data_IF_580441027635
#
_entry.id   IF_580441027635
#
_cell.length_a   1.000
_cell.length_b   1.000
_cell.length_c   1.000
_cell.angle_alpha   90.00
_cell.angle_beta   90.00
_cell.angle_gamma   90.00
#
_symmetry.space_group_name_H-M   'P 1'
#
loop_
_entity.id
_entity.type
_entity.pdbx_description
1 polymer ?
#
# COMPACT_ATOMS: atom_id res chain seq x y z
N UNK A 1 -4.97 -22.72 -8.23
CA UNK A 1 -5.40 -21.83 -7.68
C UNK A 1 -5.76 -20.67 -8.60
N UNK A 2 -6.70 -19.57 -8.57
CA UNK A 2 -6.26 -18.36 -8.72
C UNK A 2 -5.31 -17.60 -7.40
N UNK A 3 -4.38 -16.49 -8.46
CA UNK A 3 -3.96 -15.98 -7.09
C UNK A 3 -4.95 -14.59 -7.24
N UNK A 4 -5.09 -13.98 -5.21
CA UNK A 4 -5.98 -13.07 -5.25
C UNK A 4 -5.40 -12.05 -4.77
N UNK A 5 -5.24 -10.72 -5.05
CA UNK A 5 -4.55 -9.43 -4.91
C UNK A 5 -6.32 -8.32 -4.35
N UNK A 6 -5.54 -8.09 -3.33
CA UNK A 6 -6.71 -7.11 -3.29
C UNK A 6 -6.45 -5.46 -2.87
N UNK A 7 -6.94 -4.47 -3.01
CA UNK A 7 -6.03 -3.37 -3.27
C UNK A 7 -7.42 -2.31 -2.60
N UNK A 8 -6.60 -1.45 -1.91
CA UNK A 8 -7.62 0.09 -1.06
C UNK A 8 -6.97 1.04 -1.60
N UNK A 9 -7.99 2.12 -2.00
CA UNK A 9 -8.07 3.35 -2.31
C UNK A 9 -7.67 3.25 -4.17
N UNK A 10 -8.47 1.80 -4.89
CA UNK A 10 -8.04 1.94 -6.17
C UNK A 10 -8.98 2.79 -7.19
N UNK A 11 -9.49 3.95 -6.82
CA UNK A 11 -10.12 4.84 -7.64
C UNK A 11 -9.41 5.87 -7.95
N UNK A 12 -8.29 6.06 -7.67
CA UNK A 12 -7.30 7.28 -8.00
C UNK A 12 -6.34 7.04 -8.16
N UNK A 13 -4.95 7.83 -8.42
CA UNK A 13 -3.98 7.89 -8.29
C UNK A 13 -3.02 6.72 -8.77
N UNK A 14 -1.51 6.54 -7.60
CA UNK A 14 -1.04 4.84 -7.72
C UNK A 14 -1.59 3.71 -7.55
N UNK A 15 -2.91 4.00 -6.42
CA UNK A 15 -4.32 2.62 -6.19
C UNK A 15 -4.70 2.44 -7.67
N UNK A 16 -5.23 3.06 -8.44
CA UNK A 16 -5.93 3.19 -9.84
C UNK A 16 -5.05 2.30 -10.44
N UNK A 17 -3.41 2.70 -10.86
CA UNK A 17 -2.43 2.44 -11.70
C UNK A 17 -2.32 0.63 -11.38
N UNK A 18 -2.28 0.48 -9.87
CA UNK A 18 -2.13 -0.76 -9.51
C UNK A 18 -2.78 -2.04 -9.76
N UNK A 19 -4.49 -1.19 -9.58
CA UNK A 19 -5.82 -2.12 -10.00
C UNK A 19 -5.70 -2.21 -11.46
N UNK A 20 -5.66 -1.28 -12.23
CA UNK A 20 -5.44 -1.13 -14.17
C UNK A 20 -4.55 -2.32 -14.09
N UNK A 21 -3.22 -2.24 -13.65
CA UNK A 21 -2.00 -2.87 -13.89
C UNK A 21 -2.15 -4.66 -13.70
N UNK A 22 -3.20 -5.04 -12.67
CA UNK A 22 -3.19 -6.36 -11.89
C UNK A 22 -4.47 -6.86 -12.66
N UNK A 23 -5.69 -5.73 -12.80
CA UNK A 23 -6.68 -6.32 -13.78
C UNK A 23 -6.36 -6.57 -15.24
N UNK A 24 -5.37 -6.45 -15.72
CA UNK A 24 -4.80 -6.34 -17.08
C UNK A 24 -4.89 -8.15 -17.16
N UNK A 25 -3.70 -8.57 -16.28
CA UNK A 25 -3.40 -10.03 -15.99
C UNK A 25 -4.78 -10.95 -15.36
N UNK A 26 -5.78 -10.17 -15.43
CA UNK A 26 -6.99 -11.56 -14.73
C UNK A 26 -6.88 -12.54 -16.05
N UNK A 27 -6.52 -12.62 -17.40
CA UNK A 27 -6.16 -13.49 -18.18
C UNK A 27 -4.99 -14.97 -18.00
N UNK A 28 -4.31 -14.27 -17.40
CA UNK A 28 -3.43 -15.09 -16.45
C UNK A 28 -3.60 -16.01 -15.04
N UNK A 29 -4.64 -15.88 -14.80
CA UNK A 29 -5.25 -16.28 -13.21
C UNK A 29 -5.25 -15.72 -12.26
N UNK A 30 -5.37 -14.33 -12.51
CA UNK A 30 -5.35 -13.55 -11.32
C UNK A 30 -7.05 -12.98 -10.99
N UNK A 31 -7.26 -12.52 -9.69
CA UNK A 31 -8.39 -12.08 -9.63
C UNK A 31 -8.03 -10.56 -8.96
N UNK A 32 -8.70 -10.00 -9.27
CA UNK A 32 -8.43 -8.42 -8.64
C UNK A 32 -9.41 -7.75 -7.84
N UNK A 33 -9.68 -7.62 -6.43
CA UNK A 33 -10.71 -6.57 -5.57
C UNK A 33 -10.00 -5.59 -5.23
N UNK A 34 -11.20 -4.29 -5.55
CA UNK A 34 -10.98 -2.94 -5.21
C UNK A 34 -11.62 -2.38 -4.29
N UNK A 35 -11.20 -1.68 -3.26
CA UNK A 35 -11.81 -0.72 -2.54
C UNK A 35 -11.41 0.62 -2.54
N UNK A 36 -12.35 1.14 -2.28
CA UNK A 36 -12.46 2.99 -1.92
C UNK A 36 -13.30 3.36 -2.87
N UNK A 37 -13.40 4.72 -3.12
CA UNK A 37 -13.87 5.57 -3.90
C UNK A 37 -13.80 5.70 -5.39
N UNK A 38 -14.62 5.16 -6.24
CA UNK A 38 -14.71 5.43 -7.46
C UNK A 38 -15.71 6.92 -7.22
N UNK A 39 -15.45 7.85 -8.54
CA UNK A 39 -16.27 8.97 -8.93
C UNK A 39 -16.83 9.67 -7.80
N UNK A 40 -16.59 9.41 -6.91
CA UNK A 40 -17.67 10.17 -5.67
C UNK A 40 -18.84 9.41 -4.88
N UNK A 41 -18.85 8.20 -5.51
CA UNK A 41 -19.46 7.26 -5.19
C UNK A 41 -20.16 6.80 -3.35
N UNK A 42 -19.41 7.90 -2.49
CA UNK A 42 -19.22 7.87 -1.09
C UNK A 42 -19.08 6.46 -0.35
N UNK A 43 -18.06 6.11 -1.03
CA UNK A 43 -17.26 4.07 -0.26
C UNK A 43 -16.79 5.04 0.71
N UNK A 44 -17.08 4.73 2.13
CA UNK A 44 -16.06 4.98 3.05
C UNK A 44 -15.11 4.01 3.79
N UNK A 45 -13.81 3.78 3.56
CA UNK A 45 -13.28 2.85 3.73
C UNK A 45 -13.63 1.94 4.97
N UNK A 46 -13.45 3.51 6.30
CA UNK A 46 -13.80 3.31 7.94
C UNK A 46 -15.20 2.35 8.25
N UNK A 47 -15.83 2.54 7.80
CA UNK A 47 -17.02 2.51 7.85
C UNK A 47 -17.05 0.76 7.23
N UNK A 48 -16.62 0.23 5.86
CA UNK A 48 -16.33 -1.01 5.31
C UNK A 48 -15.39 -1.64 6.18
N UNK A 49 -14.41 -1.38 6.95
CA UNK A 49 -13.18 -1.71 7.13
C UNK A 49 -13.41 -3.26 8.07
N UNK A 50 -14.22 -3.78 8.41
CA UNK A 50 -14.29 -5.38 8.20
C UNK A 50 -14.72 -6.34 7.02
N UNK A 51 -15.29 -5.52 6.25
CA UNK A 51 -16.01 -5.97 4.66
C UNK A 51 -14.40 -5.94 4.26
N UNK A 52 -13.24 -5.23 4.09
CA UNK A 52 -12.40 -5.45 3.45
C UNK A 52 -11.08 -6.51 4.00
N UNK A 53 -11.44 -6.15 5.72
CA UNK A 53 -10.72 -7.03 5.92
C UNK A 53 -10.88 -8.61 5.75
N UNK A 54 -12.77 -9.21 5.87
CA UNK A 54 -13.15 -9.99 5.56
C UNK A 54 -12.48 -10.60 3.87
N UNK A 55 -12.75 -9.21 2.45
CA UNK A 55 -12.24 -9.97 1.26
C UNK A 55 -10.88 -10.20 1.11
N UNK A 56 -9.88 -9.69 2.02
CA UNK A 56 -8.73 -9.37 2.16
C UNK A 56 -7.84 -10.86 2.61
N UNK A 57 -9.02 -11.79 3.75
CA UNK A 57 -8.23 -12.69 4.76
C UNK A 57 -8.03 -13.86 3.46
N UNK A 58 -7.08 -14.36 3.72
CA UNK A 58 -6.25 -15.38 2.66
C UNK A 58 -5.85 -14.83 1.22
N UNK A 59 -5.79 -13.44 1.33
CA UNK A 59 -5.01 -13.04 -0.24
C UNK A 59 -3.76 -13.60 -0.43
N UNK A 60 -3.33 -13.66 -1.56
CA UNK A 60 -1.64 -13.45 -1.90
C UNK A 60 -1.17 -12.88 -1.76
N UNK A 61 -1.96 -10.88 -2.09
CA UNK A 61 -0.89 -10.17 -1.89
C UNK A 61 -2.48 -9.15 -1.54
N UNK A 62 -2.04 -8.22 -0.34
CA UNK A 62 -2.95 -7.05 0.15
C UNK A 62 -2.05 -5.55 -0.45
N UNK A 63 -2.58 -5.07 -1.08
CA UNK A 63 -2.08 -3.55 -1.55
C UNK A 63 -2.98 -3.01 -0.43
N UNK A 64 -2.14 -1.93 0.39
CA UNK A 64 -2.83 -0.84 1.17
C UNK A 64 -2.31 0.24 1.26
N UNK A 65 -2.84 0.92 0.35
CA UNK A 65 -2.68 2.33 -0.37
C UNK A 65 -3.53 3.63 0.32
N UNK A 66 -4.98 2.95 0.53
CA UNK A 66 -6.08 4.23 1.21
C UNK A 66 -5.36 4.77 2.50
N UNK A 67 -5.48 6.10 2.36
CA UNK A 67 -5.26 7.19 3.25
C UNK A 67 -6.60 7.44 3.74
N UNK A 68 -6.39 7.42 4.90
CA UNK A 68 -7.81 7.90 5.82
C UNK A 68 -7.53 7.65 7.46
N UNK A 69 -6.77 8.51 7.66
CA UNK A 69 -6.49 8.81 9.33
C UNK A 69 -5.03 7.44 9.53
N UNK A 70 -5.65 6.75 10.57
CA UNK A 70 -4.54 5.53 10.83
C UNK A 70 -5.16 4.39 10.15
N UNK A 71 -5.96 3.99 8.93
CA UNK A 71 -6.59 3.34 8.44
C UNK A 71 -5.44 2.32 7.71
N UNK A 72 -4.54 2.72 7.70
CA UNK A 72 -3.50 2.19 7.01
C UNK A 72 -3.22 0.95 7.97
N UNK A 73 -2.48 1.61 9.62
CA UNK A 73 -1.54 0.86 10.13
C UNK A 73 -3.23 -0.09 11.22
N UNK A 74 -3.93 0.20 10.96
CA UNK A 74 -5.27 -0.60 11.18
C UNK A 74 -5.25 -1.87 10.63
N UNK A 75 -5.19 -1.88 9.23
CA UNK A 75 -5.09 -2.93 8.17
C UNK A 75 -4.00 -3.63 8.00
N UNK A 76 -2.96 -2.95 8.42
CA UNK A 76 -1.66 -3.94 8.51
C UNK A 76 -1.35 -4.57 10.31
N UNK A 77 -2.10 -4.12 11.03
CA UNK A 77 -2.21 -4.67 12.65
C UNK A 77 -3.27 -5.89 12.28
N UNK A 78 -4.44 -5.62 11.26
CA UNK A 78 -5.39 -6.74 11.10
C UNK A 78 -4.86 -7.91 10.30
N UNK A 79 -3.97 -7.44 9.34
CA UNK A 79 -3.70 -8.54 8.48
C UNK A 79 -2.50 -9.24 7.92
N UNK A 80 -1.49 -8.46 8.84
CA UNK A 80 0.08 -9.14 8.45
C UNK A 80 -0.04 -10.39 8.84
N UNK A 81 -0.62 -11.22 9.72
CA UNK A 81 -1.07 -12.70 9.67
C UNK A 81 -1.94 -13.42 8.90
N UNK A 82 -2.60 -12.57 7.86
CA UNK A 82 -3.74 -13.45 7.20
C UNK A 82 -3.55 -13.15 5.84
N UNK A 83 -2.89 -12.92 5.29
CA UNK A 83 -2.09 -12.63 3.89
C UNK A 83 -0.95 -13.23 3.43
N UNK A 84 -0.72 -13.34 2.00
CA UNK A 84 0.46 -14.36 1.88
C UNK A 84 1.63 -12.54 1.45
N UNK A 85 1.51 -11.67 1.30
CA UNK A 85 2.06 -9.97 1.08
C UNK A 85 1.32 -9.11 1.39
N UNK A 86 2.34 -7.94 1.61
CA UNK A 86 1.13 -6.83 1.86
C UNK A 86 2.70 -5.65 1.45
N UNK A 87 2.20 -4.81 0.81
CA UNK A 87 2.18 -3.84 -0.11
C UNK A 87 1.91 -2.62 0.86
N UNK A 88 2.59 -1.39 1.39
CA UNK A 88 2.27 -0.28 1.74
C UNK A 88 2.69 0.91 1.26
N UNK A 89 1.86 1.45 0.95
CA UNK A 89 2.62 3.10 0.06
C UNK A 89 2.43 4.13 1.73
N UNK A 90 3.79 4.11 2.07
CA UNK A 90 3.83 5.53 3.00
C UNK A 90 4.67 6.86 2.31
N UNK A 91 4.69 7.51 2.90
CA UNK A 91 4.85 9.47 3.00
C UNK A 91 6.59 9.35 3.37
N UNK A 92 7.40 10.45 2.97
CA UNK A 92 8.06 10.80 3.47
C UNK A 92 7.68 12.07 4.60
N UNK A 93 6.25 12.55 4.53
CA UNK A 93 5.91 13.25 5.60
C UNK A 93 5.92 12.74 7.03
N UNK A 94 6.36 11.34 6.92
CA UNK A 94 6.74 10.46 8.24
C UNK A 94 8.20 11.24 8.72
N UNK A 95 8.28 12.09 8.05
CA UNK A 95 10.11 12.87 8.34
C UNK A 95 9.88 13.67 8.79
N UNK A 96 9.37 14.50 8.14
CA UNK A 96 9.07 16.14 8.51
C UNK A 96 7.22 16.15 9.08
N UNK A 97 6.94 16.21 10.19
CA UNK A 97 5.68 16.70 10.79
C UNK A 97 5.56 18.11 10.80
N UNK A 98 6.11 18.83 10.35
CA UNK A 98 6.14 20.19 9.87
C UNK A 98 5.48 20.46 8.64
N UNK A 99 5.55 19.22 7.47
CA UNK A 99 4.76 19.83 6.62
C UNK A 99 3.65 19.35 6.68
N UNK A 100 2.64 20.04 7.07
CA UNK A 100 1.43 19.80 6.89
C UNK A 100 0.33 20.11 5.25
N UNK A 101 -0.31 19.16 4.60
CA UNK A 101 -0.49 19.97 3.68
C UNK A 101 -2.71 20.19 4.13
N UNK A 102 -3.11 19.17 4.47
CA UNK A 102 -4.44 19.70 4.39
C UNK A 102 -5.07 18.74 6.25
N UNK A 103 -4.13 17.50 6.47
CA UNK A 103 -4.58 16.53 7.64
C UNK A 103 -3.19 17.01 8.64
N UNK A 104 -3.75 17.81 10.22
CA UNK A 104 -2.60 17.86 10.72
C UNK A 104 -2.17 16.99 11.58
N UNK A 105 -2.74 15.51 11.50
CA UNK A 105 -2.36 14.12 11.87
C UNK A 105 -1.33 13.45 10.57
N UNK A 106 -1.75 13.83 9.15
CA UNK A 106 -0.85 13.52 8.52
C UNK A 106 0.35 12.28 8.55
N UNK A 107 1.23 13.12 8.96
CA UNK A 107 2.87 12.74 9.01
C UNK A 107 2.61 12.08 10.31
N UNK A 108 2.29 12.22 11.31
CA UNK A 108 1.93 11.26 12.39
C UNK A 108 1.82 10.07 11.90
N UNK A 109 0.50 9.77 11.44
CA UNK A 109 -0.36 8.66 10.92
C UNK A 109 0.66 7.67 10.41
N UNK A 110 1.73 8.18 9.29
CA UNK A 110 2.82 8.14 8.24
C UNK A 110 3.69 7.41 9.31
N UNK A 111 4.18 8.34 10.00
CA UNK A 111 5.23 7.88 11.14
C UNK A 111 4.90 6.44 11.80
N UNK A 112 3.67 6.44 12.64
CA UNK A 112 3.18 5.28 13.19
C UNK A 112 3.04 4.10 12.54
N UNK A 113 2.88 4.40 11.06
CA UNK A 113 2.19 3.45 9.90
C UNK A 113 3.83 2.73 9.69
N UNK A 114 4.72 4.00 9.44
CA UNK A 114 6.67 3.24 9.03
C UNK A 114 6.89 2.64 9.82
N UNK A 115 7.45 3.05 11.78
CA UNK A 115 7.94 2.52 12.46
C UNK A 115 6.95 0.81 12.89
N UNK A 116 5.61 0.80 12.78
CA UNK A 116 4.98 -0.71 12.80
C UNK A 116 5.64 -1.36 11.55
N UNK A 117 5.24 -1.22 9.78
CA UNK A 117 6.08 -1.74 9.24
C UNK A 117 7.47 -2.31 9.17
N UNK A 118 8.53 -1.51 9.82
CA UNK A 118 9.64 -2.00 9.92
C UNK A 118 9.75 -2.75 11.17
N UNK A 119 9.35 -2.53 12.08
CA UNK A 119 9.40 -3.44 12.93
C UNK A 119 8.82 -5.18 13.00
N UNK A 120 8.24 -5.20 12.02
CA UNK A 120 7.67 -6.05 11.17
C UNK A 120 8.71 -6.91 10.28
N UNK A 121 8.75 -5.78 9.64
CA UNK A 121 10.02 -6.35 8.64
C UNK A 121 11.14 -7.11 8.72
N UNK A 122 11.56 -6.39 10.24
CA UNK A 122 13.13 -6.60 10.56
C UNK A 122 12.91 -7.67 11.12
N UNK A 123 11.71 -8.44 12.04
CA UNK A 123 11.24 -9.65 12.94
C UNK A 123 10.71 -10.34 11.88
N UNK A 124 11.23 -11.29 10.63
CA UNK A 124 10.31 -12.23 10.64
C UNK A 124 9.47 -13.21 11.21
N UNK A 125 8.80 -13.21 12.16
CA UNK A 125 8.34 -14.22 12.65
C UNK A 125 7.53 -15.42 11.75
N UNK A 126 7.55 -16.35 12.54
CA UNK A 126 6.83 -17.20 11.43
C UNK A 126 5.05 -16.71 11.36
N UNK A 127 4.51 -17.40 9.85
CA UNK A 127 3.45 -16.71 9.92
C UNK A 127 2.83 -15.38 9.85
N UNK A 128 4.04 -14.51 9.68
CA UNK A 128 3.93 -13.26 9.53
C UNK A 128 4.07 -13.29 7.39
N UNK A 129 3.19 -12.30 7.39
CA UNK A 129 3.56 -11.78 5.13
C UNK A 129 4.66 -11.27 5.05
N UNK A 130 4.72 -11.68 3.80
CA UNK A 130 5.97 -10.73 3.69
C UNK A 130 5.59 -9.45 3.39
N UNK A 131 6.28 -8.47 3.42
CA UNK A 131 6.18 -6.96 3.57
C UNK A 131 6.90 -6.38 2.16
N UNK A 132 6.40 -5.16 1.80
CA UNK A 132 7.20 -4.27 1.13
C UNK A 132 6.72 -2.83 1.52
N UNK A 133 7.31 -1.66 2.38
CA UNK A 133 6.94 -0.59 2.43
C UNK A 133 7.63 0.31 1.22
N UNK A 134 7.19 1.11 0.69
CA UNK A 134 7.52 2.37 -0.61
C UNK A 134 7.15 3.55 0.15
N UNK A 135 8.39 4.20 0.83
CA UNK A 135 8.11 5.51 1.57
C UNK A 135 7.95 6.32 -0.15
N UNK A 136 6.88 6.95 -0.07
CA UNK A 136 6.92 7.78 -1.72
C UNK A 136 6.98 9.52 -1.32
N UNK A 137 7.54 10.33 -2.60
CA UNK A 137 7.91 11.75 -2.19
C UNK A 137 6.26 12.33 -2.68
N UNK A 138 5.96 13.56 -2.56
CA UNK A 138 5.41 14.17 -3.75
C UNK A 138 5.48 14.03 -4.88
N UNK A 139 6.36 13.80 -5.28
CA UNK A 139 6.52 13.71 -6.68
C UNK A 139 6.75 12.01 -7.37
N UNK A 140 7.12 10.96 -6.63
CA UNK A 140 6.89 9.94 -6.35
C UNK A 140 6.01 9.74 -7.34
N UNK A 141 4.43 9.94 -7.60
CA UNK A 141 3.59 9.43 -8.36
C UNK A 141 3.44 10.03 -9.72
N UNK A 142 4.53 10.86 -10.10
CA UNK A 142 4.99 10.91 -11.56
C UNK A 142 5.50 9.56 -12.35
N UNK A 143 6.52 8.84 -11.73
CA UNK A 143 6.78 7.55 -12.18
C UNK A 143 6.24 6.49 -11.46
N UNK A 144 5.20 6.61 -11.89
CA UNK A 144 3.84 5.24 -11.24
C UNK A 144 4.43 3.73 -12.11
N UNK A 145 5.03 4.08 -13.95
CA UNK A 145 5.43 2.85 -14.32
C UNK A 145 6.98 2.62 -13.56
N UNK A 146 7.45 2.96 -12.66
CA UNK A 146 8.66 2.74 -12.19
C UNK A 146 8.16 2.42 -10.97
N UNK A 147 7.10 2.23 -9.91
CA UNK A 147 6.62 1.74 -9.09
C UNK A 147 6.23 0.27 -9.35
N UNK A 148 5.45 0.30 -10.56
CA UNK A 148 4.72 -0.57 -10.76
C UNK A 148 6.10 -2.36 -11.05
N UNK A 149 6.78 -1.66 -11.68
CA UNK A 149 7.85 -2.44 -12.05
C UNK A 149 8.59 -2.94 -11.05
N UNK A 150 8.91 -2.00 -9.96
CA UNK A 150 9.38 -2.74 -8.44
C UNK A 150 8.34 -3.47 -8.23
N UNK A 151 7.46 -3.37 -7.92
CA UNK A 151 6.34 -4.74 -7.42
C UNK A 151 6.03 -5.47 -7.70
N UNK A 152 6.15 -5.54 -9.38
CA UNK A 152 6.60 -6.83 -10.17
C UNK A 152 7.58 -7.97 -9.55
N UNK A 153 8.72 -7.06 -9.91
CA UNK A 153 9.83 -7.56 -9.34
C UNK A 153 9.98 -7.93 -7.96
N UNK A 154 9.53 -7.21 -6.89
CA UNK A 154 8.88 -7.92 -5.65
C UNK A 154 8.53 -8.70 -5.22
N UNK A 155 7.55 -9.17 -5.66
CA UNK A 155 6.09 -10.02 -5.91
C UNK A 155 6.98 -11.02 -6.19
N UNK A 156 7.99 -10.92 -7.30
CA UNK A 156 8.74 -12.40 -7.87
C UNK A 156 9.67 -12.87 -6.72
N UNK A 157 10.76 -11.94 -6.33
CA UNK A 157 11.57 -12.10 -5.25
C UNK A 157 11.55 -12.11 -3.83
N UNK A 158 10.56 -11.28 -3.19
CA UNK A 158 10.47 -11.17 -1.69
C UNK A 158 11.57 -10.65 -1.19
N UNK A 159 12.67 -10.42 -1.82
CA UNK A 159 14.17 -9.84 -1.05
C UNK A 159 14.24 -8.54 -0.20
N UNK A 160 13.22 -7.58 -0.55
CA UNK A 160 13.32 -6.12 0.06
C UNK A 160 12.37 -6.22 1.07
N UNK A 161 12.07 -5.04 2.03
CA UNK A 161 11.05 -4.64 2.59
C UNK A 161 10.38 -3.21 2.78
N UNK A 162 11.78 -2.96 2.43
CA UNK A 162 11.71 -1.07 2.47
C UNK A 162 12.25 -0.25 1.04
N UNK A 163 11.53 0.39 0.30
CA UNK A 163 12.39 1.30 -0.60
C UNK A 163 11.88 2.69 -0.24
N UNK A 164 12.92 3.46 -0.49
CA UNK A 164 12.36 4.97 -0.53
C UNK A 164 12.42 5.32 -1.53
N UNK A 165 12.06 5.93 -2.27
CA UNK A 165 11.81 7.10 -3.45
C UNK A 165 12.70 8.43 -3.15
N UNK A 166 13.43 9.00 -4.00
CA UNK A 166 14.31 9.91 -3.56
C UNK A 166 13.28 11.12 -4.73
N UNK A 167 13.70 12.27 -3.66
CA UNK A 167 12.96 13.28 -4.48
C UNK A 167 13.10 14.60 -5.80
N UNK A 168 12.85 13.91 -6.74
CA UNK A 168 13.10 14.33 -7.89
C UNK A 168 13.59 16.01 -8.02
N UNK A 169 12.73 16.35 -7.26
CA UNK A 169 13.38 18.06 -7.06
C UNK A 169 14.97 17.84 -6.25
N UNK A 170 15.52 17.01 -5.77
CA UNK A 170 17.08 17.24 -5.24
C UNK A 170 18.19 16.69 -6.12
N UNK A 171 17.92 16.03 -7.10
CA UNK A 171 18.65 16.12 -8.72
C UNK A 171 18.39 17.31 -9.12
N UNK A 172 19.41 18.15 -8.71
CA UNK A 172 19.11 19.49 -9.84
C UNK A 172 19.97 19.35 -10.68
N UNK A 173 19.20 18.87 -12.09
CA UNK A 173 19.63 18.84 -13.40
C UNK A 173 18.48 19.95 -13.93
#
# INVERSE_FOLDING_TARGET
MKKRYVITGHGRGLGQAWYEHFKYHELMGLEVTGFGQINGDGYDLVENFESVCAAAEGADVFINNAYQQDLQLKFLNRLHRRVGAMIISGSVAADDLAVEPMDPHYGHHKRDLEQRAVSLGRVKLPGTCDLLYLKLTGTAYRDTQHILNLTDYWLSHRKMFFVQFPDASAQGI
#
